data_IF_725270265244
#
_entry.id   IF_725270265244
#
_cell.length_a   1.000
_cell.length_b   1.000
_cell.length_c   1.000
_cell.angle_alpha   90.00
_cell.angle_beta   90.00
_cell.angle_gamma   90.00
#
_symmetry.space_group_name_H-M   'P 1'
#
loop_
_entity.id
_entity.type
_entity.pdbx_description
1 polymer ?
#
# COMPACT_ATOMS: atom_id res chain seq x y z
N UNK A 1 6.35 5.35 9.61
CA UNK A 1 7.93 5.18 10.78
C UNK A 1 8.55 3.54 11.37
N UNK A 2 7.23 3.07 12.14
CA UNK A 2 7.41 1.91 12.28
C UNK A 2 7.71 1.13 10.95
N UNK A 3 7.27 1.12 9.75
CA UNK A 3 7.12 0.39 8.89
C UNK A 3 8.82 0.44 8.27
N UNK A 4 9.39 1.85 8.00
CA UNK A 4 10.69 1.96 7.66
C UNK A 4 11.39 0.64 8.82
N UNK A 5 11.28 1.14 10.24
CA UNK A 5 12.14 0.33 11.05
C UNK A 5 11.90 -1.46 10.98
N UNK A 6 10.77 -1.38 10.54
CA UNK A 6 10.52 -3.15 10.64
C UNK A 6 10.88 -3.64 9.27
N UNK A 7 11.13 -3.19 8.46
CA UNK A 7 12.02 -3.64 6.76
C UNK A 7 13.12 -3.00 7.31
N UNK A 8 13.75 -2.46 7.53
CA UNK A 8 15.66 -2.04 7.78
C UNK A 8 15.83 -3.30 8.91
N UNK A 9 14.93 -3.36 9.49
CA UNK A 9 15.68 -4.62 10.55
C UNK A 9 15.47 -6.17 10.06
N UNK A 10 14.33 -6.52 8.99
CA UNK A 10 14.39 -7.89 8.69
C UNK A 10 15.10 -7.97 7.33
N UNK A 11 15.44 -6.66 6.29
CA UNK A 11 16.17 -7.07 5.10
C UNK A 11 17.22 -7.08 4.85
N UNK A 12 17.96 -6.03 5.98
CA UNK A 12 19.57 -5.78 6.68
C UNK A 12 20.18 -5.72 4.95
N UNK A 13 19.87 -4.55 4.55
CA UNK A 13 20.04 -3.59 3.09
C UNK A 13 21.98 -3.48 3.70
N UNK A 14 22.92 -3.03 2.70
CA UNK A 14 24.16 -2.43 3.07
C UNK A 14 23.99 -0.88 3.26
N UNK A 15 24.45 -0.38 3.81
CA UNK A 15 24.84 1.21 3.27
C UNK A 15 24.44 1.52 2.05
N UNK A 16 25.05 0.90 1.11
CA UNK A 16 25.32 1.48 -0.46
C UNK A 16 23.60 1.03 -1.20
N UNK A 17 22.66 -0.45 -0.87
CA UNK A 17 22.11 -0.89 -1.07
C UNK A 17 20.53 -0.21 -0.54
N UNK A 18 20.87 0.81 0.39
CA UNK A 18 20.05 1.30 1.42
C UNK A 18 19.79 2.79 0.54
N UNK A 19 20.97 3.16 0.03
CA UNK A 19 20.50 4.71 -0.44
C UNK A 19 20.31 5.12 -1.87
N UNK A 20 20.26 3.62 -1.85
CA UNK A 20 19.26 3.44 -3.78
C UNK A 20 18.02 2.89 -3.50
N UNK A 21 17.26 2.06 -2.75
CA UNK A 21 16.13 1.56 -2.14
C UNK A 21 15.30 2.33 -2.05
N UNK A 22 15.84 3.57 -0.26
CA UNK A 22 14.27 4.13 0.30
C UNK A 22 13.67 5.00 -0.52
N UNK A 23 15.11 5.90 -1.85
CA UNK A 23 14.01 7.16 -2.61
C UNK A 23 12.59 6.41 -3.42
N UNK A 24 13.38 4.96 -3.94
CA UNK A 24 12.22 4.35 -5.10
C UNK A 24 11.28 3.76 -3.82
N UNK A 25 11.49 3.39 -2.49
CA UNK A 25 10.39 2.86 -2.08
C UNK A 25 9.09 3.83 -1.25
N UNK A 26 9.97 5.14 -1.19
CA UNK A 26 9.34 5.77 -0.75
C UNK A 26 8.34 6.49 -1.67
N UNK A 27 9.24 6.92 -3.03
CA UNK A 27 8.22 7.10 -4.08
C UNK A 27 7.31 6.85 -3.85
N UNK A 28 7.18 5.47 -4.51
CA UNK A 28 5.73 4.68 -4.43
C UNK A 28 5.34 4.51 -3.48
N UNK A 29 5.68 4.85 -1.86
CA UNK A 29 4.47 4.87 -0.96
C UNK A 29 3.75 5.86 -0.66
N UNK A 30 4.54 6.90 -1.28
CA UNK A 30 3.85 8.55 -1.42
C UNK A 30 2.50 8.11 -2.80
N UNK A 31 2.73 7.84 -3.68
CA UNK A 31 1.89 7.45 -5.12
C UNK A 31 1.01 6.71 -4.05
N UNK A 32 0.82 5.42 -3.66
CA UNK A 32 -0.19 4.53 -3.29
C UNK A 32 -1.33 5.38 -1.98
N UNK A 33 -0.15 6.19 -1.37
CA UNK A 33 -0.76 7.07 -0.57
C UNK A 33 -1.68 7.87 -0.91
N UNK A 34 -1.20 8.87 -1.71
CA UNK A 34 -2.59 9.51 -2.44
C UNK A 34 -3.67 9.26 -3.49
N UNK A 35 -3.20 7.83 -3.66
CA UNK A 35 -4.55 6.41 -4.31
C UNK A 35 -5.55 6.48 -3.00
N UNK A 36 -4.69 6.21 -1.94
CA UNK A 36 -5.71 5.25 -1.31
C UNK A 36 -6.42 6.92 -0.59
N UNK A 37 -6.06 7.92 -0.46
CA UNK A 37 -6.88 9.39 -0.59
C UNK A 37 -7.74 9.37 -1.48
N UNK A 38 -8.11 9.06 -2.77
CA UNK A 38 -8.86 9.48 -3.16
C UNK A 38 -10.37 8.24 -3.12
N UNK A 39 -9.26 7.08 -3.01
CA UNK A 39 -10.15 6.16 -2.66
C UNK A 39 -11.01 6.70 -1.39
N UNK A 40 -10.56 7.38 -0.28
CA UNK A 40 -11.22 7.53 0.89
C UNK A 40 -12.10 8.82 0.67
N UNK A 41 -11.74 9.60 -0.22
CA UNK A 41 -12.31 10.67 -0.75
C UNK A 41 -14.09 10.02 -1.13
N UNK A 42 -13.86 9.12 -2.20
CA UNK A 42 -14.91 8.57 -2.91
C UNK A 42 -15.81 7.98 -1.34
N UNK A 43 -15.50 7.51 -1.30
CA UNK A 43 -16.25 6.61 -0.17
C UNK A 43 -16.76 7.03 1.10
N UNK A 44 -16.10 8.59 1.12
CA UNK A 44 -17.22 9.65 2.24
C UNK A 44 -18.17 10.28 1.14
N UNK A 45 -18.13 10.45 0.19
CA UNK A 45 -18.87 11.05 -0.84
C UNK A 45 -20.07 10.63 -1.14
N UNK A 46 -19.99 8.91 -1.38
CA UNK A 46 -21.12 8.45 -1.94
C UNK A 46 -21.62 7.43 -0.54
N UNK A 47 -20.53 6.95 0.23
CA UNK A 47 -20.95 5.58 1.34
C UNK A 47 -21.18 6.21 2.37
N UNK A 48 -20.14 6.61 3.27
CA UNK A 48 -19.90 7.07 4.28
C UNK A 48 -21.04 7.93 5.36
N UNK A 49 -21.83 7.15 6.71
CA UNK A 49 -22.60 7.30 7.18
C UNK A 49 -24.24 7.03 6.72
N UNK A 50 -24.13 6.23 5.07
CA UNK A 50 -25.32 5.84 4.84
C UNK A 50 -25.47 4.42 5.31
N UNK A 51 -26.90 3.77 5.48
CA UNK A 51 -27.37 2.38 5.35
C UNK A 51 -27.24 2.16 4.16
N UNK A 52 -27.10 0.77 3.69
CA UNK A 52 -27.65 0.22 2.05
C UNK A 52 -28.40 1.02 1.49
N UNK A 53 -29.97 0.30 2.01
CA UNK A 53 -31.23 1.30 1.67
C UNK A 53 -30.91 2.67 1.39
N UNK A 54 -29.88 3.59 1.45
CA UNK A 54 -29.97 5.09 1.34
C UNK A 54 -28.63 5.29 0.20
N UNK A 55 -28.47 4.07 -0.10
CA UNK A 55 -27.31 4.25 -1.23
C UNK A 55 -27.75 4.21 -2.63
N UNK A 56 -28.26 5.17 -3.52
CA UNK A 56 -28.73 4.63 -4.55
C UNK A 56 -27.15 4.06 -5.73
N UNK A 57 -28.04 2.95 -6.50
CA UNK A 57 -27.42 2.50 -7.52
C UNK A 57 -26.06 3.11 -8.00
N UNK A 58 -26.85 4.71 -8.85
CA UNK A 58 -25.61 5.18 -9.26
C UNK A 58 -24.46 5.75 -8.45
N UNK A 59 -24.46 5.94 -7.54
CA UNK A 59 -23.64 6.12 -6.57
C UNK A 59 -22.69 5.30 -5.75
N UNK A 60 -23.40 3.74 -5.92
CA UNK A 60 -22.86 2.41 -6.00
C UNK A 60 -22.35 2.34 -6.87
N UNK A 61 -22.31 2.41 -7.94
CA UNK A 61 -22.03 1.89 -9.65
C UNK A 61 -20.43 2.69 -9.35
N UNK A 62 -20.65 4.34 -9.13
CA UNK A 62 -19.62 4.78 -9.32
C UNK A 62 -18.51 4.79 -8.55
N UNK A 63 -18.77 4.41 -6.89
CA UNK A 63 -17.61 4.64 -6.15
C UNK A 63 -17.00 3.27 -6.37
N UNK A 64 -18.06 2.25 -6.49
CA UNK A 64 -17.34 0.49 -7.08
C UNK A 64 -16.36 1.30 -8.65
N UNK A 65 -16.57 1.97 -9.23
CA UNK A 65 -15.84 2.56 -10.35
C UNK A 65 -14.45 2.88 -10.00
N UNK A 66 -14.54 4.05 -9.32
CA UNK A 66 -12.98 4.45 -8.55
C UNK A 66 -12.17 3.78 -8.06
N UNK A 67 -12.99 2.79 -7.02
CA UNK A 67 -11.99 1.80 -6.35
C UNK A 67 -11.09 1.04 -6.96
N UNK A 68 -12.06 0.36 -8.17
CA UNK A 68 -11.53 -0.47 -9.01
C UNK A 68 -10.24 0.25 -10.06
N UNK A 69 -10.53 1.10 -10.26
CA UNK A 69 -9.74 2.18 -10.81
C UNK A 69 -8.22 2.12 -10.36
N UNK A 70 -8.32 2.99 -8.83
CA UNK A 70 -7.26 3.34 -7.58
C UNK A 70 -6.52 2.09 -7.61
N UNK A 71 -7.43 0.35 -7.66
CA UNK A 71 -6.85 -0.74 -7.02
C UNK A 71 -5.92 -0.82 -7.92
N UNK A 72 -5.99 -1.05 -9.54
CA UNK A 72 -5.63 -1.16 -10.30
C UNK A 72 -4.15 -0.15 -10.49
N UNK A 73 -4.27 0.93 -10.20
CA UNK A 73 -3.30 1.71 -10.19
C UNK A 73 -2.19 1.55 -8.95
N UNK A 74 -2.44 1.30 -7.78
CA UNK A 74 -1.73 0.55 -6.87
C UNK A 74 -1.08 -0.50 -7.43
N UNK A 75 -1.89 -1.79 -8.03
CA UNK A 75 -1.09 -2.91 -8.44
C UNK A 75 0.31 -2.35 -9.19
N UNK A 76 -0.15 -1.63 -10.28
CA UNK A 76 0.98 -0.75 -11.53
C UNK A 76 1.75 -0.28 -10.74
N UNK A 77 1.75 0.21 -9.79
CA UNK A 77 2.85 1.19 -8.86
C UNK A 77 3.87 0.15 -8.50
N UNK A 78 2.86 -0.60 -7.46
CA UNK A 78 3.77 -1.34 -6.96
C UNK A 78 4.34 -2.58 -7.71
N UNK A 79 4.32 -3.25 -9.31
CA UNK A 79 5.08 -3.96 -9.98
C UNK A 79 6.38 -2.92 -10.57
N UNK A 80 5.78 -1.75 -10.80
CA UNK A 80 7.11 -0.74 -11.48
C UNK A 80 8.00 -0.59 -9.98
N UNK A 81 7.70 -0.06 -9.25
CA UNK A 81 8.31 -0.65 -7.77
C UNK A 81 9.96 -1.58 -8.11
N UNK A 82 8.99 -2.87 -7.68
CA UNK A 82 9.73 -4.10 -7.57
C UNK A 82 10.61 -4.16 -9.02
N UNK A 83 10.12 -3.86 -10.17
CA UNK A 83 11.34 -3.98 -10.98
C UNK A 83 12.46 -2.39 -10.92
N UNK A 84 12.22 -1.79 -10.33
CA UNK A 84 12.82 -0.57 -10.28
C UNK A 84 14.14 -1.26 -9.24
N UNK A 85 13.60 -1.82 -8.21
CA UNK A 85 14.07 -2.00 -7.08
C UNK A 85 15.22 -3.30 -7.76
N UNK A 86 14.80 -4.01 -8.08
CA UNK A 86 15.44 -5.09 -9.21
C UNK A 86 16.54 -4.28 -9.82
N UNK A 87 17.23 -3.75 -9.72
CA UNK A 87 17.89 -2.88 -10.94
C UNK A 87 19.48 -2.74 -9.66
N UNK A 88 19.07 -2.71 -8.77
CA UNK A 88 20.04 -2.39 -7.35
C UNK A 88 19.41 -3.33 -6.43
N UNK A 89 18.70 -4.40 -5.88
CA UNK A 89 19.14 -5.45 -5.63
C UNK A 89 18.60 -6.57 -6.02
N UNK A 90 18.92 -8.07 -4.78
CA UNK A 90 18.59 -9.21 -5.71
C UNK A 90 17.02 -9.19 -5.66
N UNK A 91 16.77 -9.70 -6.32
CA UNK A 91 15.49 -10.35 -6.37
C UNK A 91 15.20 -10.84 -5.24
N UNK A 92 16.00 -11.97 -4.83
CA UNK A 92 15.70 -12.78 -3.31
C UNK A 92 15.69 -11.82 -2.23
N UNK A 93 16.11 -10.45 -2.17
CA UNK A 93 15.95 -9.77 -1.31
C UNK A 93 14.47 -9.02 -1.42
N UNK A 94 13.58 -8.55 -2.99
CA UNK A 94 12.75 -8.31 -3.37
C UNK A 94 11.68 -9.69 -2.53
N UNK A 95 12.05 -10.90 -2.59
CA UNK A 95 11.04 -11.35 -2.33
C UNK A 95 10.54 -11.68 -0.66
N UNK A 96 12.08 -11.19 -0.02
CA UNK A 96 12.20 -10.82 1.46
C UNK A 96 10.86 -9.56 1.69
N UNK A 97 11.51 -8.65 0.92
CA UNK A 97 10.48 -7.54 1.01
C UNK A 97 9.10 -7.80 0.99
N UNK A 98 8.60 -8.53 -0.19
CA UNK A 98 6.97 -8.63 -0.13
C UNK A 98 6.81 -9.46 1.32
N UNK A 99 7.15 -10.62 1.52
CA UNK A 99 6.94 -11.03 3.11
C UNK A 99 7.28 -10.31 3.91
N UNK A 100 8.18 -9.39 4.00
CA UNK A 100 7.94 -8.29 5.75
C UNK A 100 7.10 -7.31 5.17
N UNK A 101 6.39 -6.93 4.11
CA UNK A 101 5.24 -6.12 4.33
C UNK A 101 4.12 -6.87 4.47
N UNK A 102 3.74 -8.25 4.05
CA UNK A 102 2.90 -9.05 4.44
C UNK A 102 2.46 -9.24 5.87
N UNK A 103 3.81 -9.31 6.55
CA UNK A 103 4.10 -9.77 8.04
C UNK A 103 3.43 -8.45 8.63
N UNK A 104 3.95 -7.43 8.25
CA UNK A 104 3.68 -5.70 8.83
C UNK A 104 2.40 -5.48 8.74
N UNK A 105 1.79 -6.21 7.92
CA UNK A 105 0.24 -5.84 7.78
C UNK A 105 -0.23 -6.71 8.61
N UNK A 106 -0.33 -7.88 8.85
CA UNK A 106 -0.44 -8.82 9.94
C UNK A 106 -0.20 -8.51 11.14
N UNK A 107 0.62 -7.95 11.35
CA UNK A 107 1.13 -7.57 12.86
C UNK A 107 -0.12 -6.54 13.30
N UNK A 108 -0.24 -5.70 12.18
CA UNK A 108 -0.39 -4.24 12.44
C UNK A 108 -2.91 -4.77 12.72
N UNK A 109 -2.95 -5.55 12.18
CA UNK A 109 -4.53 -5.96 12.39
C UNK A 109 -4.16 -6.97 13.46
N UNK A 110 -3.48 -7.35 14.09
CA UNK A 110 -3.60 -8.34 15.62
C UNK A 110 -3.56 -7.27 16.52
N UNK A 111 -2.68 -6.04 16.13
CA UNK A 111 -2.74 -5.19 17.28
C UNK A 111 -4.15 -4.55 17.39
N UNK A 112 -4.33 -4.24 16.15
CA UNK A 112 -6.05 -3.49 16.31
C UNK A 112 -6.92 -4.20 16.70
N UNK A 113 -6.88 -5.63 16.46
CA UNK A 113 -7.61 -6.86 17.29
C UNK A 113 -7.44 -6.58 18.89
N UNK A 114 -6.51 -6.41 19.41
CA UNK A 114 -6.01 -6.35 20.51
C UNK A 114 -6.55 -4.91 21.60
N UNK A 115 -7.04 -3.97 20.99
CA UNK A 115 -7.45 -2.58 21.31
C UNK A 115 -9.06 -2.72 21.39
N UNK A 116 -10.01 -4.29 20.51
CA UNK A 116 -10.95 -3.90 20.68
C UNK A 116 -11.17 -4.75 21.84
#
# INVERSE_FOLDING_TARGET
>A
QLKIAFITSEINLSAEDAAKFWPIYNEAENEIHEIKKSSYAAYSKYIKGKNESEINEADAKKFIEILNENETKIVEIKEKRYHNLGKSISYKKIIRLRKVEEDFKQKLLEQYKKKK
#
